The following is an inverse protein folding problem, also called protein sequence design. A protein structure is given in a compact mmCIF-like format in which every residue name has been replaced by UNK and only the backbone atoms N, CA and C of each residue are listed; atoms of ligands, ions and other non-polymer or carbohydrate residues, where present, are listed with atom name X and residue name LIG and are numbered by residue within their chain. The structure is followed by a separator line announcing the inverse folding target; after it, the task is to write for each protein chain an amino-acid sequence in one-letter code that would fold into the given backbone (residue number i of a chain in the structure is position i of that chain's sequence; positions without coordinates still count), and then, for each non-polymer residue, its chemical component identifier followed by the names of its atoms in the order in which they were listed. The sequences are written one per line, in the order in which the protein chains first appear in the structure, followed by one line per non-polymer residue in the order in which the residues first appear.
data_IF_706488773777
#
_entry.id   IF_706488773777
#
_cell.length_a   1.000
_cell.length_b   1.000
_cell.length_c   1.000
_cell.angle_alpha   90.00
_cell.angle_beta   90.00
_cell.angle_gamma   90.00
#
_symmetry.space_group_name_H-M   'P 1'
#
loop_
_entity.id
_entity.type
_entity.pdbx_description
1 polymer ?
#
# COMPACT_ATOMS: atom_id res chain seq x y z
N UNK A 1 -9.51 -10.23 -4.66
CA UNK A 1 -8.68 -10.07 -5.31
C UNK A 1 -8.47 -8.68 -5.70
N UNK A 2 -7.33 -7.37 -6.00
CA UNK A 2 -7.49 -6.35 -6.43
C UNK A 2 -6.47 -5.78 -7.41
N UNK A 3 -6.82 -5.39 -8.01
CA UNK A 3 -6.16 -4.80 -9.45
C UNK A 3 -5.58 -3.09 -8.68
N UNK A 4 -4.13 -2.91 -9.27
CA UNK A 4 -3.94 -1.42 -8.12
C UNK A 4 -3.10 -0.86 -9.69
N UNK A 5 -3.16 -0.23 -10.08
CA UNK A 5 -1.84 0.58 -11.36
C UNK A 5 -1.07 2.04 -10.15
N UNK A 6 0.15 1.89 -10.28
CA UNK A 6 0.84 3.07 -9.30
C UNK A 6 1.31 3.92 -10.67
N UNK A 7 1.19 5.34 -11.06
CA UNK A 7 1.55 5.94 -11.82
C UNK A 7 3.24 6.45 -11.31
N UNK A 8 3.93 6.56 -12.15
CA UNK A 8 5.61 6.54 -12.34
C UNK A 8 5.88 7.71 -12.99
N UNK A 9 6.72 8.63 -12.35
CA UNK A 9 6.97 9.76 -13.20
C UNK A 9 7.71 9.66 -14.81
N UNK A 10 7.12 9.85 -15.46
CA UNK A 10 7.69 10.14 -17.10
C UNK A 10 9.21 10.49 -17.49
N UNK A 11 9.98 9.56 -17.87
CA UNK A 11 9.27 8.46 -18.82
C UNK A 11 9.78 7.07 -18.55
N UNK A 12 9.32 6.77 -17.10
CA UNK A 12 8.81 5.65 -16.76
C UNK A 12 7.60 5.01 -17.00
N UNK A 13 7.46 4.18 -17.02
CA UNK A 13 5.59 3.18 -17.20
C UNK A 13 5.03 2.81 -16.08
N UNK A 14 4.08 3.23 -15.85
CA UNK A 14 3.26 2.84 -14.54
C UNK A 14 3.27 1.27 -14.34
N UNK A 15 3.20 0.65 -13.23
CA UNK A 15 3.46 -0.51 -12.63
C UNK A 15 1.94 -0.87 -12.12
N UNK A 16 1.74 -1.68 -12.50
CA UNK A 16 0.65 -2.70 -11.94
C UNK A 16 0.55 -3.75 -11.49
N UNK A 17 -0.28 -4.53 -10.47
CA UNK A 17 -0.12 -5.26 -9.38
C UNK A 17 -1.44 -6.33 -9.28
N UNK A 18 -1.51 -7.39 -9.62
CA UNK A 18 -2.84 -8.21 -9.17
C UNK A 18 -2.72 -9.15 -7.90
N UNK A 19 -3.30 -8.72 -7.13
CA UNK A 19 -2.59 -9.52 -5.84
C UNK A 19 -4.14 -9.82 -5.18
N UNK A 20 -3.66 -10.77 -3.76
CA UNK A 20 -4.13 -11.09 -3.13
C UNK A 20 -4.39 -10.16 -1.96
N UNK A 21 -5.11 -10.03 -0.84
CA UNK A 21 -4.86 -9.03 -0.02
C UNK A 21 -6.25 -9.64 1.36
N UNK A 22 -5.82 -10.03 2.40
CA UNK A 22 -6.38 -10.48 3.30
C UNK A 22 -6.07 -9.75 4.73
N UNK A 23 -7.20 -9.55 6.06
CA UNK A 23 -6.80 -8.48 7.21
C UNK A 23 -7.71 -9.57 7.39
N UNK A 24 -6.55 -10.18 8.80
CA UNK A 24 -7.41 -10.66 10.12
C UNK A 24 -6.72 -9.49 11.48
N UNK A 25 -7.86 -9.80 12.36
CA UNK A 25 -7.57 -9.58 13.77
C UNK A 25 -7.00 -10.36 14.14
N UNK A 26 -6.10 -9.93 15.32
CA UNK A 26 -5.13 -10.75 16.63
C UNK A 26 -5.26 -10.26 17.76
N UNK A 27 -5.48 -11.23 18.87
CA UNK A 27 -5.13 -10.59 19.94
C UNK A 27 -4.31 -11.44 20.46
N UNK A 28 -3.19 -10.89 21.10
CA UNK A 28 -1.76 -11.77 21.28
C UNK A 28 -1.59 -10.50 22.50
N UNK A 29 -1.44 -11.76 23.99
CA UNK A 29 -0.88 -10.92 25.29
C UNK A 29 -1.65 -9.73 25.73
N UNK A 30 -2.66 -9.80 25.39
CA UNK A 30 -4.22 -8.63 25.29
C UNK A 30 -3.94 -7.71 24.88
N UNK A 31 -3.03 -7.34 23.69
CA UNK A 31 -2.86 -6.61 22.63
C UNK A 31 -3.92 -6.73 21.28
N UNK A 32 -4.35 -5.76 21.11
CA UNK A 32 -5.59 -6.50 19.92
C UNK A 32 -4.44 -5.75 18.13
N UNK A 33 -4.26 -6.21 17.59
CA UNK A 33 -3.36 -6.42 16.55
C UNK A 33 -4.39 -6.54 14.66
N UNK A 34 -4.19 -5.46 14.17
CA UNK A 34 -4.81 -6.13 12.99
C UNK A 34 -3.63 -6.25 11.78
N UNK A 35 -3.68 -7.22 11.34
CA UNK A 35 -2.59 -7.52 10.66
C UNK A 35 -3.83 -7.61 8.77
N UNK A 36 -2.44 -7.23 8.25
CA UNK A 36 -2.68 -7.05 6.56
C UNK A 36 -1.66 -7.56 6.08
N UNK A 37 -2.29 -8.68 5.37
CA UNK A 37 -1.23 -9.84 4.47
C UNK A 37 -1.68 -9.09 2.74
N UNK A 38 -0.77 -9.33 2.14
CA UNK A 38 -0.80 -9.52 0.49
C UNK A 38 0.19 -9.56 -0.31
N UNK A 39 -0.05 -10.46 -0.94
CA UNK A 39 1.00 -11.30 -2.14
C UNK A 39 0.16 -11.48 -3.88
N UNK A 40 0.94 -11.29 -4.53
CA UNK A 40 0.89 -11.42 -5.81
C UNK A 40 -0.27 -12.56 -6.24
N UNK A 41 -1.04 -12.44 -7.38
CA UNK A 41 -1.52 -13.49 -7.38
C UNK A 41 -1.67 -13.55 -9.25
N UNK A 42 -1.51 -14.46 -9.64
CA UNK A 42 -1.42 -15.27 -10.84
C UNK A 42 -2.61 -15.24 -11.78
N UNK A 43 -3.78 -14.84 -11.36
CA UNK A 43 -5.09 -14.77 -11.70
C UNK A 43 -4.87 -14.27 -13.12
N UNK A 44 -5.41 -15.48 -13.86
CA UNK A 44 -5.67 -15.18 -15.02
C UNK A 44 -6.86 -14.03 -15.68
N UNK A 45 -7.79 -13.58 -14.82
CA UNK A 45 -9.10 -12.94 -15.33
C UNK A 45 -8.33 -11.32 -15.61
N UNK A 46 -7.00 -10.77 -15.19
CA UNK A 46 -6.38 -9.78 -15.16
C UNK A 46 -5.19 -9.79 -16.30
N UNK A 47 -5.59 -9.35 -17.34
CA UNK A 47 -4.20 -9.61 -18.46
C UNK A 47 -3.33 -8.85 -18.74
N UNK A 48 -2.19 -8.62 -18.68
CA UNK A 48 -1.06 -7.50 -18.91
C UNK A 48 -1.42 -6.41 -19.80
N UNK A 49 -1.38 -5.07 -19.58
CA UNK A 49 -1.36 -4.14 -20.52
C UNK A 49 -0.29 -3.90 -21.19
N UNK A 50 -0.31 -3.44 -22.45
CA UNK A 50 1.16 -3.13 -23.31
C UNK A 50 1.86 -2.20 -22.73
N UNK A 51 1.65 -0.78 -21.95
CA UNK A 51 1.94 0.33 -21.77
C UNK A 51 1.96 0.19 -20.14
N UNK A 52 2.06 -0.83 -19.64
CA UNK A 52 1.94 -0.99 -17.59
C UNK A 52 2.90 -1.83 -17.67
N UNK A 53 3.98 -1.67 -16.63
CA UNK A 53 4.66 -3.10 -16.19
C UNK A 53 4.21 -3.90 -14.98
N UNK A 54 3.91 -5.00 -15.08
CA UNK A 54 2.93 -5.93 -14.57
C UNK A 54 4.50 -6.29 -13.55
N UNK A 55 3.88 -6.15 -11.93
CA UNK A 55 4.43 -6.40 -10.84
C UNK A 55 3.92 -7.76 -10.78
N UNK A 56 4.93 -8.95 -11.11
CA UNK A 56 5.05 -10.27 -10.57
C UNK A 56 5.37 -10.84 -9.46
N UNK A 57 6.29 -10.50 -8.63
CA UNK A 57 6.79 -10.91 -7.21
C UNK A 57 6.22 -9.26 -6.71
N UNK A 58 5.03 -9.68 -5.92
CA UNK A 58 4.85 -8.47 -4.27
C UNK A 58 4.53 -9.24 -3.33
N UNK A 59 5.12 -9.23 -1.99
CA UNK A 59 4.85 -9.39 -0.82
C UNK A 59 4.81 -8.51 0.24
N UNK A 60 3.57 -8.50 0.92
CA UNK A 60 3.76 -7.38 1.85
C UNK A 60 3.18 -7.77 3.34
N UNK A 61 3.49 -7.50 4.29
CA UNK A 61 2.70 -7.13 5.65
C UNK A 61 2.64 -6.09 6.31
N UNK A 62 1.65 -5.76 6.82
CA UNK A 62 1.40 -4.53 7.82
C UNK A 62 0.40 -5.15 8.79
N UNK A 63 1.57 -4.57 9.90
CA UNK A 63 0.60 -5.24 11.52
C UNK A 63 0.66 -3.55 11.97
N UNK A 64 -0.64 -3.36 12.37
CA UNK A 64 -1.13 -2.00 13.29
C UNK A 64 -2.00 -2.35 14.49
N UNK A 65 -1.36 -1.65 15.67
CA UNK A 65 -2.07 -1.70 16.77
C UNK A 65 -1.79 -0.07 17.22
N UNK A 66 -2.82 0.09 18.76
CA UNK A 66 -3.01 1.35 19.38
C UNK A 66 -1.19 1.50 19.90
N UNK A 67 -1.04 3.18 19.64
CA UNK A 67 0.14 3.18 20.61
C UNK A 67 -0.12 3.59 22.02
N UNK A 68 -1.27 2.90 22.67
CA UNK A 68 -1.82 3.40 23.76
C UNK A 68 -2.60 4.67 24.16
N UNK A 69 -2.49 5.44 23.23
CA UNK A 69 -2.80 6.89 23.49
C UNK A 69 -4.01 7.07 22.35
N UNK A 70 -4.07 8.61 21.48
CA UNK A 70 -5.18 8.22 20.48
C UNK A 70 -4.34 8.01 18.90
N UNK A 71 -3.23 7.35 18.96
CA UNK A 71 -2.66 7.12 17.72
C UNK A 71 -2.31 5.75 17.38
N UNK A 72 -1.49 5.24 16.34
CA UNK A 72 -1.34 3.84 15.74
C UNK A 72 -0.26 3.60 15.67
N UNK A 73 0.26 2.57 16.10
CA UNK A 73 2.14 1.69 16.19
C UNK A 73 1.51 1.04 14.68
N UNK A 74 2.63 1.28 13.82
CA UNK A 74 2.41 0.87 12.51
C UNK A 74 4.18 -0.02 12.15
N UNK A 75 3.84 -1.68 11.83
CA UNK A 75 4.86 -2.08 10.71
C UNK A 75 4.92 -2.62 9.66
N UNK A 76 5.54 -2.38 8.43
CA UNK A 76 5.15 -2.89 7.47
C UNK A 76 6.54 -3.61 6.87
N UNK A 77 6.33 -4.75 6.35
CA UNK A 77 7.69 -5.24 5.46
C UNK A 77 7.01 -5.52 4.33
N UNK A 78 7.47 -5.11 2.91
CA UNK A 78 7.33 -4.89 1.60
C UNK A 78 8.23 -5.44 0.26
N UNK A 79 8.28 -6.04 -0.17
CA UNK A 79 9.26 -6.51 -1.14
C UNK A 79 8.38 -6.54 -3.01
N UNK A 80 8.93 -5.80 -3.36
CA UNK A 80 8.55 -6.14 -4.94
C UNK A 80 9.18 -6.40 -5.87
N UNK A 81 9.56 -7.09 -7.00
CA UNK A 81 10.16 -6.70 -8.06
C UNK A 81 9.37 -6.15 -9.19
N UNK A 82 10.10 -4.85 -9.28
CA UNK A 82 9.67 -3.36 -10.33
C UNK A 82 9.87 -4.08 -12.35
N UNK A 83 10.20 -5.08 -11.69
CA UNK A 83 9.89 -5.53 -13.65
C UNK A 83 11.64 -4.61 -14.34
N UNK A 84 12.21 -3.68 -13.69
CA UNK A 84 13.62 -3.13 -14.30
C UNK A 84 14.26 -2.32 -13.03
N UNK A 85 15.20 -1.57 -13.76
CA UNK A 85 15.73 -0.46 -12.54
C UNK A 85 14.99 0.30 -12.21
N UNK A 86 15.33 0.75 -11.19
CA UNK A 86 14.63 1.69 -10.01
C UNK A 86 15.69 3.09 -10.50
N UNK A 87 15.71 4.45 -10.96
CA UNK A 87 16.75 4.97 -10.99
C UNK A 87 17.14 5.59 -9.65
N UNK A 88 18.17 5.44 -9.40
CA UNK A 88 18.60 6.80 -8.23
C UNK A 88 17.88 7.77 -8.05
N UNK A 89 17.81 8.91 -8.66
CA UNK A 89 16.91 9.98 -8.23
C UNK A 89 15.82 9.47 -7.84
N UNK A 90 14.73 8.48 -8.26
CA UNK A 90 13.62 8.32 -7.64
C UNK A 90 13.63 7.65 -6.55
N UNK A 91 14.28 6.94 -6.03
CA UNK A 91 15.12 6.67 -4.83
C UNK A 91 15.23 7.58 -3.94
N UNK A 92 15.91 8.77 -4.32
CA UNK A 92 15.84 9.78 -3.35
C UNK A 92 14.90 10.90 -3.35
N UNK A 93 13.83 10.98 -4.22
CA UNK A 93 12.72 11.75 -4.51
C UNK A 93 11.77 10.97 -3.38
N UNK A 94 11.55 9.70 -3.13
CA UNK A 94 10.58 9.34 -2.96
C UNK A 94 11.00 9.22 -1.01
N UNK A 95 12.46 9.09 -1.15
CA UNK A 95 12.71 9.08 0.55
C UNK A 95 12.79 10.63 1.31
N UNK A 96 13.00 11.59 0.36
CA UNK A 96 12.88 12.60 0.38
C UNK A 96 11.88 13.94 0.63
N UNK A 97 10.68 12.98 0.25
CA UNK A 97 9.58 13.74 -0.25
C UNK A 97 7.98 13.02 -0.45
N UNK A 98 8.22 11.89 -1.42
CA UNK A 98 7.01 11.05 -1.42
C UNK A 98 6.63 10.42 -0.23
N UNK A 99 7.48 9.77 0.54
CA UNK A 99 7.00 8.93 1.43
C UNK A 99 6.65 10.27 2.93
N UNK A 100 7.20 10.83 2.99
CA UNK A 100 6.90 11.67 3.85
C UNK A 100 5.28 12.40 3.67
N UNK A 101 5.33 12.62 2.11
CA UNK A 101 3.82 13.28 2.36
C UNK A 101 2.90 12.60 1.75
N UNK A 102 2.49 11.52 1.35
CA UNK A 102 2.20 10.53 1.66
C UNK A 102 1.74 10.14 3.12
N UNK A 103 2.49 10.19 3.89
CA UNK A 103 2.18 9.68 5.78
C UNK A 103 1.56 11.02 6.05
N UNK A 104 1.91 12.26 5.84
CA UNK A 104 0.98 13.38 5.75
C UNK A 104 -0.63 13.58 5.37
N UNK A 105 -0.80 13.05 4.20
CA UNK A 105 -1.89 12.92 3.31
C UNK A 105 -2.72 11.72 3.84
N UNK A 106 -2.22 10.68 4.32
CA UNK A 106 -2.74 9.62 5.02
C UNK A 106 -3.12 10.00 6.24
N UNK A 107 -2.44 10.81 7.23
CA UNK A 107 -2.94 11.05 8.54
C UNK A 107 -4.15 11.90 8.52
N UNK A 108 -4.11 13.10 7.45
CA UNK A 108 -4.92 14.16 7.30
C UNK A 108 -5.97 13.41 6.72
N UNK A 109 -6.25 12.24 5.56
CA UNK A 109 -7.10 11.27 5.56
C UNK A 109 -8.15 10.63 6.26
N UNK A 110 -7.57 9.95 7.63
CA UNK A 110 -7.53 9.85 8.84
C UNK A 110 -8.22 10.58 9.74
N UNK A 111 -8.28 11.95 10.19
CA UNK A 111 -8.45 12.87 10.55
C UNK A 111 -9.98 13.23 10.14
N UNK A 112 -10.03 12.93 9.11
CA UNK A 112 -10.96 13.62 8.11
C UNK A 112 -11.82 12.34 8.00
N UNK A 113 -11.88 11.27 8.16
CA UNK A 113 -12.50 9.96 8.00
C UNK A 113 -13.73 10.08 8.42
N UNK A 114 -14.60 10.43 9.52
CA UNK A 114 -15.60 10.21 10.35
C UNK A 114 -16.47 11.34 9.37
N UNK A 115 -16.45 12.69 9.06
CA UNK A 115 -16.81 13.53 8.07
C UNK A 115 -16.87 12.79 7.04
N UNK A 116 -16.21 12.44 5.94
CA UNK A 116 -16.03 12.07 4.69
C UNK A 116 -17.47 10.88 4.93
N UNK A 117 -17.50 10.21 5.76
CA UNK A 117 -18.25 8.69 6.43
C UNK A 117 -20.29 9.20 6.23
N UNK A 118 -20.27 10.47 7.18
CA UNK A 118 -21.33 10.89 7.49
C UNK A 118 -21.84 11.72 5.96
N UNK A 119 -21.04 12.47 4.94
CA UNK A 119 -21.32 12.75 3.76
C UNK A 119 -21.64 11.74 2.38
N UNK A 120 -20.84 10.57 2.89
CA UNK A 120 -20.85 9.18 1.77
C UNK A 120 -22.35 8.36 2.07
N UNK A 121 -22.82 8.45 3.05
CA UNK A 121 -24.10 8.23 3.94
C UNK A 121 -24.68 9.02 3.10
N UNK A 122 -25.55 8.36 1.67
CA UNK A 122 -26.42 8.18 0.62
C UNK A 122 -27.46 7.14 0.56
#
# INVERSE_FOLDING_TARGET
MIYWEVKYPFPLSNRDYVYIRERRELEQDGRRIWVVLAQSSSAQQCPEKSSVLRVKDYKQSLAIESDGASGTKMFMNYFDNPGGMIPTWLVNWAAKSGVPGFLTDMQKACSNYSEYCRKCQK
#
